data_IF_966578340271
#
_entry.id   IF_966578340271
#
_cell.length_a   1.000
_cell.length_b   1.000
_cell.length_c   1.000
_cell.angle_alpha   90.00
_cell.angle_beta   90.00
_cell.angle_gamma   90.00
#
_symmetry.space_group_name_H-M   'P 1'
#
loop_
_entity.id
_entity.type
_entity.pdbx_description
1 polymer ?
#
# COMPACT_ATOMS: atom_id res chain seq x y z
N UNK A 1 -22.29 -2.04 -16.62
CA UNK A 1 -21.62 -2.58 -15.47
C UNK A 1 -20.54 -3.48 -16.19
N UNK A 2 -19.60 -3.42 -16.29
CA UNK A 2 -18.42 -4.44 -15.78
C UNK A 2 -18.31 -5.33 -14.47
N UNK A 3 -18.14 -6.42 -14.53
CA UNK A 3 -18.50 -7.26 -13.70
C UNK A 3 -16.88 -7.09 -12.68
N UNK A 4 -16.31 -6.12 -11.81
CA UNK A 4 -15.21 -6.26 -11.33
C UNK A 4 -15.02 -7.48 -10.35
N UNK A 5 -14.20 -8.32 -10.55
CA UNK A 5 -13.58 -9.17 -9.56
C UNK A 5 -12.34 -9.34 -8.39
N UNK A 6 -12.78 -8.78 -6.98
CA UNK A 6 -11.43 -8.25 -5.90
C UNK A 6 -10.47 -9.41 -6.38
N UNK A 7 -9.28 -8.58 -6.26
CA UNK A 7 -8.23 -9.80 -6.24
C UNK A 7 -7.06 -8.90 -5.51
N UNK A 8 -6.25 -10.22 -4.77
CA UNK A 8 -5.22 -9.51 -4.05
C UNK A 8 -4.08 -9.18 -4.61
N UNK A 9 -3.13 -8.31 -4.03
CA UNK A 9 -1.54 -8.41 -4.79
C UNK A 9 -0.94 -7.83 -3.62
N UNK A 10 0.76 -8.36 -3.64
CA UNK A 10 1.44 -7.59 -3.05
C UNK A 10 2.36 -6.73 -3.31
N UNK A 11 2.39 -5.64 -2.49
CA UNK A 11 3.51 -4.46 -2.32
C UNK A 11 4.58 -4.71 -2.46
N UNK A 12 5.57 -4.95 -3.61
CA UNK A 12 6.69 -4.55 -3.97
C UNK A 12 7.74 -3.03 -3.77
N UNK A 13 7.09 -2.53 -4.15
CA UNK A 13 7.46 -1.07 -4.04
C UNK A 13 6.59 0.38 -3.92
N UNK A 14 6.70 1.30 -3.38
CA UNK A 14 6.01 2.72 -3.22
C UNK A 14 7.02 3.72 -4.64
N UNK A 15 6.12 3.46 -5.71
CA UNK A 15 7.02 4.39 -6.83
C UNK A 15 6.63 5.81 -6.67
N UNK A 16 6.01 6.61 -6.16
CA UNK A 16 5.21 7.64 -5.71
C UNK A 16 3.93 7.88 -5.29
N UNK A 17 3.98 8.27 -4.20
CA UNK A 17 2.84 8.92 -3.25
C UNK A 17 2.16 10.17 -3.87
N UNK A 18 1.12 10.32 -2.86
CA UNK A 18 0.21 11.56 -2.87
C UNK A 18 0.81 12.59 -2.04
N UNK A 19 1.55 12.27 -1.04
CA UNK A 19 2.80 12.74 -0.43
C UNK A 19 3.67 12.67 -1.37
N UNK A 20 4.76 13.65 -0.92
CA UNK A 20 6.42 14.05 -1.18
C UNK A 20 7.11 13.39 -1.01
N UNK A 21 6.84 13.01 0.90
CA UNK A 21 7.88 12.06 1.07
C UNK A 21 7.57 10.63 1.54
N UNK A 22 6.21 9.89 0.95
CA UNK A 22 5.94 8.82 0.83
C UNK A 22 5.13 8.30 2.37
N UNK A 23 5.09 9.71 3.10
CA UNK A 23 4.42 9.36 4.22
C UNK A 23 3.36 9.97 4.69
N UNK A 24 2.23 9.78 5.39
CA UNK A 24 1.04 10.24 5.97
C UNK A 24 1.09 11.48 6.98
N UNK A 25 0.98 12.50 6.90
CA UNK A 25 1.02 13.94 7.66
C UNK A 25 0.55 13.12 9.02
N UNK A 26 1.30 13.67 9.86
CA UNK A 26 0.39 13.99 11.60
C UNK A 26 -0.62 14.72 11.30
N UNK A 27 -0.42 15.75 11.24
CA UNK A 27 -1.68 17.17 10.66
C UNK A 27 -2.61 16.45 10.25
N UNK A 28 -3.68 16.65 10.39
CA UNK A 28 -5.11 16.02 9.72
C UNK A 28 -4.93 17.16 8.66
N UNK A 29 -4.71 18.25 8.45
CA UNK A 29 -4.92 19.56 7.53
C UNK A 29 -4.31 19.73 6.62
N UNK A 30 -3.48 18.30 6.49
CA UNK A 30 -2.18 18.43 5.57
C UNK A 30 -3.18 16.94 4.53
N UNK A 31 -3.65 15.82 4.82
CA UNK A 31 -4.25 14.85 4.67
C UNK A 31 -5.47 15.19 3.37
N UNK A 32 -4.72 14.29 2.19
CA UNK A 32 -5.04 14.73 0.88
C UNK A 32 -5.18 13.42 0.34
N UNK A 33 -7.00 13.29 -0.53
CA UNK A 33 -7.08 12.45 -1.27
C UNK A 33 -6.01 12.66 -2.53
N UNK A 34 -5.30 11.33 -3.16
CA UNK A 34 -4.81 11.38 -4.24
C UNK A 34 -4.48 9.93 -4.78
N UNK A 35 -3.24 10.05 -5.68
CA UNK A 35 -2.97 8.56 -6.00
C UNK A 35 -1.35 8.42 -5.40
N UNK A 36 -1.22 6.96 -5.16
CA UNK A 36 -0.61 6.09 -4.94
C UNK A 36 0.12 5.21 -5.64
N UNK A 37 1.27 5.21 -6.39
CA UNK A 37 1.84 4.20 -7.65
C UNK A 37 2.32 3.45 -6.84
N UNK A 38 2.33 2.21 -7.16
CA UNK A 38 3.11 1.00 -6.51
C UNK A 38 3.15 -0.23 -7.95
N UNK A 39 4.73 -0.66 -7.74
CA UNK A 39 4.61 -2.09 -8.02
C UNK A 39 4.55 -3.34 -7.32
N UNK A 40 4.26 -4.23 -7.56
CA UNK A 40 3.16 -5.66 -7.28
C UNK A 40 4.68 -6.66 -7.40
N UNK A 41 4.92 -7.25 -6.35
CA UNK A 41 5.55 -8.58 -6.29
C UNK A 41 5.03 -9.52 -7.89
N UNK A 42 4.10 -9.41 -8.22
CA UNK A 42 3.84 -10.19 -9.80
C UNK A 42 4.12 -9.86 -10.74
N UNK A 43 4.60 -8.50 -10.53
CA UNK A 43 5.24 -7.45 -11.96
C UNK A 43 4.22 -6.65 -12.50
N UNK A 44 3.58 -6.48 -11.78
CA UNK A 44 2.12 -5.15 -12.45
C UNK A 44 2.74 -3.77 -11.75
N UNK A 45 2.18 -2.79 -12.16
CA UNK A 45 2.20 -1.69 -11.99
C UNK A 45 0.49 -1.08 -11.27
N UNK A 46 0.25 -0.67 -10.49
CA UNK A 46 -1.02 -0.25 -10.23
C UNK A 46 -0.74 1.42 -9.77
N UNK A 47 -1.87 2.09 -9.98
CA UNK A 47 -2.18 3.69 -9.76
C UNK A 47 -3.39 3.20 -8.21
N UNK A 48 -3.24 3.71 -6.88
CA UNK A 48 -4.37 3.15 -6.19
C UNK A 48 -4.86 4.82 -5.70
N UNK A 49 -6.45 4.47 -6.16
CA UNK A 49 -6.65 5.66 -5.35
C UNK A 49 -6.72 5.58 -3.57
N UNK A 50 -6.57 6.79 -3.51
CA UNK A 50 -6.72 6.83 -1.87
C UNK A 50 -7.38 8.39 -1.13
N UNK A 51 -8.10 8.19 -0.19
CA UNK A 51 -9.05 8.94 0.15
C UNK A 51 -8.09 10.15 1.52
N UNK A 52 -7.15 10.10 1.59
CA UNK A 52 -6.46 10.79 2.63
C UNK A 52 -6.40 10.42 4.11
N UNK A 53 -7.26 9.63 4.42
CA UNK A 53 -7.56 8.63 5.46
C UNK A 53 -6.58 7.60 5.70
N UNK A 54 -6.48 6.83 4.84
CA UNK A 54 -5.35 5.69 4.96
C UNK A 54 -3.83 6.05 4.65
N UNK A 55 -2.71 5.11 4.96
CA UNK A 55 -1.11 5.66 4.99
C UNK A 55 -1.19 5.34 3.41
N UNK A 56 -0.16 5.82 3.17
CA UNK A 56 0.32 5.51 2.00
C UNK A 56 0.95 3.27 1.82
N UNK A 57 0.68 2.63 0.77
CA UNK A 57 0.72 1.42 1.00
C UNK A 57 2.87 1.66 1.45
N UNK A 58 3.24 0.43 1.97
CA UNK A 58 4.05 -0.26 2.18
C UNK A 58 4.89 -1.30 1.82
N UNK A 59 5.80 -1.60 0.92
CA UNK A 59 6.44 -3.05 0.75
C UNK A 59 6.49 -3.73 1.91
N UNK A 60 6.02 -5.24 0.77
CA UNK A 60 5.19 -6.18 1.92
C UNK A 60 4.30 -6.55 2.37
N UNK A 61 2.90 -5.02 2.12
CA UNK A 61 1.77 -5.52 2.70
C UNK A 61 1.34 -5.81 1.21
N UNK A 62 0.11 -6.33 1.63
CA UNK A 62 -0.74 -7.49 1.32
C UNK A 62 -2.19 -6.56 1.48
N UNK A 63 -2.58 -6.42 -0.25
CA UNK A 63 -4.00 -5.60 -0.23
C UNK A 63 -4.48 -5.95 -1.25
N UNK A 64 -6.26 -5.86 -0.80
CA UNK A 64 -7.42 -5.93 -1.79
C UNK A 64 -7.43 -5.37 -2.57
N UNK A 65 -8.03 -5.36 -3.78
CA UNK A 65 -7.87 -4.39 -5.24
C UNK A 65 -9.70 -4.81 -5.29
N UNK A 66 -10.62 -3.45 -4.71
CA UNK A 66 -11.68 -3.89 -4.80
C UNK A 66 -12.78 -3.26 -6.16
N UNK A 67 -11.63 -2.42 -7.06
CA UNK A 67 -12.35 -2.02 -7.95
C UNK A 67 -11.93 -0.95 -8.94
N UNK A 68 -12.23 -0.50 -10.19
CA UNK A 68 -11.66 -0.05 -10.60
C UNK A 68 -12.53 1.70 -10.43
N UNK A 69 -11.69 2.86 -10.51
CA UNK A 69 -12.37 3.78 -10.62
C UNK A 69 -12.56 4.61 -11.37
N UNK A 70 -13.47 5.64 -11.82
CA UNK A 70 -13.85 6.08 -12.84
C UNK A 70 -12.98 7.83 -12.48
N UNK A 71 -11.81 7.91 -13.36
CA UNK A 71 -10.78 9.01 -13.28
C UNK A 71 -11.79 10.69 -12.67
N UNK A 72 -13.13 10.38 -13.57
CA UNK A 72 -14.23 11.78 -13.61
C UNK A 72 -15.04 11.97 -11.97
N UNK A 73 -14.68 10.43 -11.16
CA UNK A 73 -15.39 11.24 -10.48
C UNK A 73 -13.91 10.98 -9.16
N UNK A 74 -12.67 11.80 -9.17
CA UNK A 74 -11.86 12.15 -8.53
C UNK A 74 -11.24 12.94 -8.89
N UNK A 75 -11.54 14.32 -8.07
CA UNK A 75 -10.59 15.87 -8.86
C UNK A 75 -8.92 15.14 -8.31
N UNK A 76 -8.42 14.21 -9.20
CA UNK A 76 -7.18 14.52 -9.39
C UNK A 76 -6.72 14.67 -10.34
N UNK A 77 -6.32 16.38 -10.30
CA UNK A 77 -6.36 16.98 -11.69
C UNK A 77 -5.25 16.94 -12.29
N UNK A 78 -4.20 16.08 -11.73
CA UNK A 78 -3.00 15.52 -12.97
C UNK A 78 -3.43 14.25 -13.59
N UNK A 79 -4.24 13.37 -13.47
CA UNK A 79 -4.28 12.20 -13.66
C UNK A 79 -5.38 11.90 -14.77
N UNK A 80 -5.93 12.85 -15.64
CA UNK A 80 -7.24 13.00 -16.14
C UNK A 80 -6.86 12.57 -17.44
N UNK A 81 -5.25 12.99 -18.11
CA UNK A 81 -4.57 13.02 -19.14
C UNK A 81 -4.70 11.76 -19.81
N UNK A 82 -4.48 10.65 -19.22
CA UNK A 82 -3.74 9.27 -19.84
C UNK A 82 -4.91 8.17 -19.97
N UNK A 83 -6.37 8.23 -19.98
CA UNK A 83 -6.89 6.90 -19.64
C UNK A 83 -6.08 5.98 -18.94
N UNK A 84 -5.54 6.13 -18.15
CA UNK A 84 -5.07 5.30 -16.88
C UNK A 84 -6.02 4.75 -16.25
N UNK A 85 -5.87 3.78 -15.50
CA UNK A 85 -6.96 3.20 -14.73
C UNK A 85 -6.41 2.66 -13.30
N UNK A 86 -7.58 3.56 -12.47
CA UNK A 86 -7.38 3.99 -11.28
C UNK A 86 -7.71 2.61 -10.35
N UNK A 87 -7.47 1.82 -9.15
CA UNK A 87 -8.25 1.33 -8.43
C UNK A 87 -8.57 1.60 -7.05
N UNK A 88 -9.88 1.36 -6.24
CA UNK A 88 -9.88 1.19 -5.25
C UNK A 88 -9.29 0.10 -4.22
N UNK A 89 -8.83 0.23 -3.04
CA UNK A 89 -8.24 -0.62 -2.45
C UNK A 89 -8.40 -0.61 -0.76
N UNK A 90 -7.89 -1.98 -0.07
CA UNK A 90 -7.91 -1.63 1.29
C UNK A 90 -6.65 -2.83 1.82
N UNK A 91 -6.32 -2.63 2.92
CA UNK A 91 -5.46 -3.17 3.54
C UNK A 91 -6.25 -4.49 3.61
N UNK A 92 -5.16 -6.22 3.29
CA UNK A 92 -5.72 -7.07 3.53
C UNK A 92 -4.87 -7.90 4.23
N UNK A 93 -4.81 -8.12 5.68
CA UNK A 93 -3.70 -8.67 6.13
C UNK A 93 -2.51 -8.16 6.65
N UNK A 94 -1.60 -7.99 7.17
CA UNK A 94 -0.43 -7.88 7.31
C UNK A 94 0.37 -9.10 6.97
N UNK A 95 1.64 -9.46 5.70
CA UNK A 95 1.90 -10.35 6.17
C UNK A 95 3.17 -9.88 7.06
N UNK A 96 3.54 -10.96 8.17
CA UNK A 96 4.50 -10.58 9.09
C UNK A 96 5.66 -10.49 8.06
N UNK A 97 6.66 -9.14 9.07
CA UNK A 97 7.93 -8.79 8.11
C UNK A 97 9.01 -10.29 8.21
N UNK A 98 9.17 -11.05 7.65
CA UNK A 98 10.23 -11.84 7.61
C UNK A 98 11.55 -11.48 7.36
N UNK A 99 12.21 -10.72 8.91
CA UNK A 99 13.07 -9.54 9.41
C UNK A 99 13.37 -9.38 10.13
N UNK A 100 12.87 -9.79 11.37
CA UNK A 100 13.65 -9.89 12.81
C UNK A 100 14.50 -10.86 13.02
N UNK A 101 15.52 -10.64 12.88
CA UNK A 101 16.60 -12.44 13.36
C UNK A 101 16.39 -12.47 14.58
N UNK A 102 15.83 -13.43 14.70
CA UNK A 102 15.69 -14.25 15.83
C UNK A 102 17.40 -14.86 16.12
N UNK A 103 18.56 -14.04 16.39
CA UNK A 103 19.67 -14.63 17.40
C UNK A 103 19.88 -13.55 18.43
N UNK A 104 20.37 -14.14 19.76
CA UNK A 104 21.21 -15.37 19.68
C UNK A 104 20.50 -16.01 21.20
N UNK A 105 20.85 -17.23 21.49
CA UNK A 105 20.89 -18.40 22.36
C UNK A 105 21.88 -17.86 22.98
N UNK A 106 21.87 -17.74 24.77
CA UNK A 106 22.74 -17.94 25.19
C UNK A 106 22.60 -18.73 26.63
N UNK A 107 23.64 -19.86 26.36
CA UNK A 107 23.82 -20.67 27.87
C UNK A 107 22.25 -20.75 29.18
N UNK A 108 22.11 -21.66 29.27
CA UNK A 108 21.75 -22.89 30.64
C UNK A 108 22.69 -23.22 30.76
N UNK A 109 22.63 -22.14 32.22
CA UNK A 109 23.87 -22.70 33.76
C UNK A 109 22.97 -23.42 34.63
N UNK A 110 23.75 -24.86 34.51
CA UNK A 110 23.14 -25.74 35.62
C UNK A 110 24.44 -25.32 36.94
N UNK A 111 23.70 -25.29 38.09
CA UNK A 111 24.37 -25.40 38.87
C UNK A 111 24.23 -26.35 39.99
N UNK A 112 25.06 -27.65 40.28
CA UNK A 112 24.67 -28.58 41.10
C UNK A 112 25.88 -27.54 42.59
N UNK A 113 25.24 -27.88 43.51
CA UNK A 113 26.09 -28.29 44.63
C UNK A 113 24.98 -28.59 45.67
#
# INVERSE_FOLDING_TARGET
>A
MTNFQPYRVTVKELNSSRYPDGERPSNWDFRVAGLDYISTTDGSELALFSDGQQSPPKPGWTILITGEVDPRQVEVSNAISSGAKFYSWTLYGMSPQMGASAGAQSARAGVSH
#
